data_IF_237573051188
#
_entry.id   IF_237573051188
#
_cell.length_a   1.000
_cell.length_b   1.000
_cell.length_c   1.000
_cell.angle_alpha   90.00
_cell.angle_beta   90.00
_cell.angle_gamma   90.00
#
_symmetry.space_group_name_H-M   'P 1'
#
loop_
_entity.id
_entity.type
_entity.pdbx_description
1 polymer ?
#
# COMPACT_ATOMS: atom_id res chain seq x y z
N UNK A 1 -4.92 5.73 -54.07
CA UNK A 1 -5.16 4.84 -53.64
C UNK A 1 -3.64 4.16 -53.64
N UNK A 2 -3.22 4.25 -52.40
CA UNK A 2 -2.10 3.67 -51.98
C UNK A 2 -1.95 4.06 -50.44
N UNK A 3 -2.52 3.60 -49.02
CA UNK A 3 -2.49 3.42 -48.09
C UNK A 3 -1.69 2.16 -47.55
N UNK A 4 -0.05 1.69 -47.78
CA UNK A 4 0.12 0.65 -47.18
C UNK A 4 1.62 0.85 -46.88
N UNK A 5 2.00 1.63 -46.37
CA UNK A 5 3.25 1.97 -45.86
C UNK A 5 3.48 2.26 -44.26
N UNK A 6 2.75 1.68 -43.45
CA UNK A 6 2.67 2.20 -42.37
C UNK A 6 2.57 0.73 -41.52
N UNK A 7 3.64 -0.05 -41.91
CA UNK A 7 4.00 -1.49 -41.65
C UNK A 7 5.37 -1.60 -40.71
N UNK A 8 5.62 -1.79 -40.01
CA UNK A 8 6.24 -2.42 -39.14
C UNK A 8 7.36 -1.58 -38.61
N UNK A 9 7.88 -1.11 -37.49
CA UNK A 9 8.48 -1.94 -36.40
C UNK A 9 7.89 -0.59 -34.90
N UNK A 10 6.99 -0.93 -34.50
CA UNK A 10 6.61 -0.57 -33.09
C UNK A 10 6.20 -1.75 -32.10
N UNK A 11 6.25 -3.29 -32.61
CA UNK A 11 6.60 -4.27 -31.83
C UNK A 11 7.59 -4.97 -31.29
N UNK A 12 8.55 -4.14 -30.49
CA UNK A 12 9.57 -4.51 -29.71
C UNK A 12 10.04 -3.62 -28.63
N UNK A 13 9.26 -3.45 -27.59
CA UNK A 13 9.46 -3.18 -26.24
C UNK A 13 9.05 -4.51 -25.51
N UNK A 14 10.04 -5.34 -25.71
CA UNK A 14 9.98 -6.56 -25.06
C UNK A 14 8.91 -7.25 -23.28
N UNK A 15 7.92 -7.80 -23.19
CA UNK A 15 7.49 -7.94 -22.51
C UNK A 15 8.31 -8.52 -21.05
N UNK A 16 9.28 -8.86 -21.06
CA UNK A 16 10.95 -9.42 -20.46
C UNK A 16 11.07 -8.31 -19.18
N UNK A 17 10.98 -6.52 -19.47
CA UNK A 17 11.72 -6.22 -18.15
C UNK A 17 10.44 -5.80 -17.10
N UNK A 18 9.20 -6.07 -17.55
CA UNK A 18 8.15 -5.95 -16.16
C UNK A 18 8.62 -6.96 -15.64
N UNK A 19 8.66 -7.99 -15.78
CA UNK A 19 8.62 -9.11 -14.67
C UNK A 19 9.61 -8.95 -13.29
N UNK A 20 10.71 -8.59 -13.97
CA UNK A 20 11.95 -7.92 -12.71
C UNK A 20 11.52 -6.94 -11.97
N UNK A 21 10.76 -5.43 -12.32
CA UNK A 21 10.15 -4.57 -11.72
C UNK A 21 9.38 -4.85 -10.99
N UNK A 22 8.50 -5.20 -11.15
CA UNK A 22 7.02 -5.86 -10.28
C UNK A 22 7.41 -6.90 -9.01
N UNK A 23 8.74 -7.99 -8.76
CA UNK A 23 9.01 -8.01 -7.81
C UNK A 23 9.65 -7.02 -7.13
N UNK A 24 10.06 -6.16 -7.28
CA UNK A 24 11.02 -5.56 -6.68
C UNK A 24 9.84 -4.40 -6.07
N UNK A 25 9.04 -4.21 -6.71
CA UNK A 25 7.72 -3.25 -6.70
C UNK A 25 6.93 -4.42 -4.77
N UNK A 26 6.55 -5.41 -5.30
CA UNK A 26 6.33 -6.11 -4.32
C UNK A 26 7.04 -6.31 -2.76
N UNK A 27 8.17 -6.66 -3.22
CA UNK A 27 9.10 -6.29 -2.23
C UNK A 27 9.43 -4.88 -1.50
N UNK A 28 9.02 -3.81 -2.32
CA UNK A 28 8.62 -2.26 -1.44
C UNK A 28 7.35 -2.44 -0.81
N UNK A 29 6.71 -2.89 -1.09
CA UNK A 29 4.77 -2.47 -0.79
C UNK A 29 4.98 -3.34 0.33
N UNK A 30 5.60 -4.60 0.97
CA UNK A 30 5.83 -5.41 2.04
C UNK A 30 6.52 -4.80 2.74
N UNK A 31 7.71 -3.87 2.80
CA UNK A 31 8.40 -3.32 3.47
C UNK A 31 7.99 -1.90 3.95
N UNK A 32 6.81 -1.16 3.07
CA UNK A 32 6.11 -0.23 3.57
C UNK A 32 4.67 -0.42 4.42
N UNK A 33 4.17 -1.93 4.36
CA UNK A 33 3.25 -2.34 5.23
C UNK A 33 3.95 -3.07 6.52
N UNK A 34 5.20 -3.56 6.54
CA UNK A 34 5.64 -3.63 7.80
C UNK A 34 6.50 -2.36 8.79
N UNK A 35 6.56 -1.03 8.33
CA UNK A 35 6.76 -0.25 8.52
C UNK A 35 5.75 0.98 9.16
N UNK A 36 4.61 0.76 8.58
CA UNK A 36 3.19 0.69 8.86
C UNK A 36 2.85 -0.01 10.02
N UNK A 37 2.89 -1.49 10.07
CA UNK A 37 2.65 -2.25 11.26
C UNK A 37 3.03 -1.73 12.47
N UNK A 38 4.66 -1.32 12.21
CA UNK A 38 5.30 -0.68 13.64
C UNK A 38 5.14 0.52 14.08
N UNK A 39 4.58 1.57 12.91
CA UNK A 39 3.88 2.66 13.71
C UNK A 39 2.83 2.64 14.65
N UNK A 40 1.66 1.38 14.04
CA UNK A 40 0.75 0.96 14.25
C UNK A 40 0.50 0.48 15.70
N UNK A 41 1.79 -0.34 16.29
CA UNK A 41 2.11 -1.04 17.38
C UNK A 41 2.46 -0.09 18.30
N UNK A 42 3.45 1.08 17.66
CA UNK A 42 3.56 2.30 18.63
C UNK A 42 2.54 2.66 18.91
N UNK A 43 1.46 3.32 18.24
CA UNK A 43 0.29 3.81 18.26
C UNK A 43 -0.43 3.07 19.55
N UNK A 44 -0.42 1.87 19.26
CA UNK A 44 -1.57 1.02 20.63
C UNK A 44 -0.36 1.14 21.79
N UNK A 45 0.83 0.87 21.75
CA UNK A 45 1.10 1.04 22.95
C UNK A 45 1.04 2.48 24.12
N UNK A 46 0.95 3.58 22.48
CA UNK A 46 0.47 5.02 23.60
C UNK A 46 -1.10 5.20 23.51
N UNK A 47 -1.61 4.88 22.57
CA UNK A 47 -2.94 5.20 22.87
C UNK A 47 -3.66 3.76 23.72
N UNK A 48 -3.35 2.52 23.35
CA UNK A 48 -4.17 1.75 23.99
C UNK A 48 -4.84 1.17 23.03
N UNK A 49 -4.92 1.52 21.47
CA UNK A 49 -6.01 0.70 20.83
C UNK A 49 -5.62 0.88 19.67
N UNK A 50 -5.81 0.28 18.33
CA UNK A 50 -5.09 0.79 16.87
C UNK A 50 -6.17 1.54 16.52
N UNK A 51 -5.93 2.93 15.21
CA UNK A 51 -6.59 3.19 14.35
C UNK A 51 -7.78 2.68 14.14
N UNK A 52 -9.12 3.01 14.20
CA UNK A 52 -10.34 2.32 13.87
C UNK A 52 -10.20 2.95 12.13
N UNK A 53 -11.34 2.25 11.49
CA UNK A 53 -11.18 2.31 9.54
C UNK A 53 -11.41 3.55 8.85
N UNK A 54 -12.01 4.46 10.13
CA UNK A 54 -12.57 5.97 9.57
C UNK A 54 -11.18 6.91 9.84
N UNK A 55 -10.15 6.44 11.04
CA UNK A 55 -9.33 7.64 10.93
C UNK A 55 -7.97 7.19 9.95
N UNK A 56 -8.42 5.51 9.69
CA UNK A 56 -6.84 4.87 8.83
C UNK A 56 -5.15 5.27 9.19
N UNK A 57 -4.60 4.98 8.01
CA UNK A 57 -3.26 5.30 7.99
C UNK A 57 -2.97 7.13 8.58
N UNK A 58 -4.31 7.74 8.67
CA UNK A 58 -3.73 9.16 8.89
C UNK A 58 -3.55 9.06 10.51
N UNK A 59 -4.13 8.37 10.89
CA UNK A 59 -3.91 8.46 12.39
C UNK A 59 -2.44 8.44 12.78
N UNK A 60 -1.74 7.48 12.18
CA UNK A 60 -0.64 7.29 12.61
C UNK A 60 0.80 8.80 12.55
N UNK A 61 0.18 9.59 11.08
CA UNK A 61 0.90 11.13 11.07
C UNK A 61 -0.13 12.19 11.59
N UNK A 62 -1.15 12.41 11.85
CA UNK A 62 -1.53 13.08 12.36
C UNK A 62 -2.76 12.99 13.83
N UNK A 63 -2.99 12.98 15.10
CA UNK A 63 -3.56 13.13 16.32
C UNK A 63 -5.02 12.59 15.50
N UNK A 64 -5.93 11.75 15.54
CA UNK A 64 -6.92 11.99 15.61
C UNK A 64 -7.42 12.04 17.02
N UNK A 65 -9.03 12.94 16.49
CA UNK A 65 -9.48 13.69 18.17
C UNK A 65 -9.86 12.63 18.88
N UNK A 66 -9.93 11.17 18.65
CA UNK A 66 -10.19 10.22 19.31
C UNK A 66 -9.18 9.64 20.69
N UNK A 67 -7.81 10.35 19.74
CA UNK A 67 -7.18 9.67 20.61
C UNK A 67 -6.61 10.62 21.92
N UNK A 68 -7.01 11.90 21.45
CA UNK A 68 -6.55 13.24 22.76
C UNK A 68 -4.94 13.23 22.69
N UNK A 69 -4.92 13.17 24.15
CA UNK A 69 -3.38 13.29 24.37
C UNK A 69 -2.77 12.15 24.92
N UNK A 70 -2.75 11.35 24.43
CA UNK A 70 -2.31 9.98 24.99
C UNK A 70 -1.46 9.76 23.02
N UNK A 71 -1.67 10.20 21.77
CA UNK A 71 -0.92 10.23 20.66
C UNK A 71 0.20 11.17 21.23
N UNK A 72 1.63 10.43 20.56
CA UNK A 72 2.85 11.23 20.89
C UNK A 72 3.17 11.11 19.52
N UNK A 73 2.73 11.15 18.57
CA UNK A 73 3.42 11.05 17.66
C UNK A 73 4.00 12.46 16.81
N UNK A 74 4.49 12.16 15.72
CA UNK A 74 3.95 11.47 14.43
C UNK A 74 4.99 9.96 14.30
N UNK A 75 4.41 8.55 14.50
CA UNK A 75 4.67 7.46 14.07
C UNK A 75 5.14 7.60 12.76
N UNK A 76 4.95 8.34 11.87
CA UNK A 76 5.52 8.57 10.81
C UNK A 76 6.06 9.46 9.81
N UNK A 77 7.49 9.41 9.87
CA UNK A 77 8.37 9.94 9.22
C UNK A 77 8.04 10.98 8.18
N UNK A 78 7.25 10.53 7.50
CA UNK A 78 6.93 11.12 5.98
C UNK A 78 5.19 10.39 5.92
N UNK A 79 4.28 11.43 5.19
CA UNK A 79 3.20 11.51 5.36
C UNK A 79 3.19 9.79 4.69
N UNK A 80 1.79 8.98 4.71
CA UNK A 80 1.09 7.78 4.58
C UNK A 80 1.82 7.90 2.70
N UNK A 81 2.97 6.93 2.48
CA UNK A 81 3.10 7.41 0.59
C UNK A 81 2.03 6.07 0.41
N UNK A 82 2.29 6.50 -1.03
CA UNK A 82 1.03 5.25 -1.98
C UNK A 82 2.14 4.51 -2.40
N UNK A 83 1.51 3.06 -2.35
CA UNK A 83 2.36 1.82 -2.83
C UNK A 83 3.04 2.23 -4.07
N UNK A 84 3.94 0.95 -4.02
CA UNK A 84 4.97 1.65 -5.56
C UNK A 84 4.10 1.55 -7.01
N UNK A 85 3.20 1.17 -6.65
CA UNK A 85 2.20 1.25 -8.04
C UNK A 85 1.37 2.63 -8.06
N UNK A 86 1.39 3.62 -6.89
CA UNK A 86 1.01 5.13 -7.16
C UNK A 86 -0.58 5.22 -6.56
N UNK A 87 -0.44 3.60 -5.87
CA UNK A 87 -2.49 3.79 -5.20
C UNK A 87 -2.28 3.76 -3.49
N UNK A 88 -3.25 4.28 -3.40
CA UNK A 88 -3.22 4.00 -1.67
C UNK A 88 -3.84 2.76 -1.19
N UNK A 89 -2.28 2.79 0.25
CA UNK A 89 -2.81 1.37 1.48
C UNK A 89 -4.45 1.80 1.51
N UNK A 90 -5.00 0.51 1.47
CA UNK A 90 -6.44 0.43 2.26
C UNK A 90 -5.84 0.03 3.69
N UNK A 91 -6.67 0.61 4.56
CA UNK A 91 -6.57 -0.11 6.29
C UNK A 91 -7.87 -0.32 7.05
N UNK A 92 -8.00 -1.41 7.64
CA UNK A 92 -9.22 -2.15 7.56
C UNK A 92 -9.35 -2.03 8.99
N UNK A 93 -9.57 -1.92 10.44
CA UNK A 93 -10.15 -1.99 11.45
C UNK A 93 -11.07 -2.43 11.96
N UNK A 94 -11.91 -3.58 12.54
CA UNK A 94 -10.92 -5.05 12.61
C UNK A 94 -10.93 -5.54 11.17
N UNK A 95 -8.93 -6.30 10.87
CA UNK A 95 -9.03 -6.60 9.92
C UNK A 95 -9.90 -8.33 9.83
N UNK A 96 -9.76 -9.01 8.83
CA UNK A 96 -10.28 -9.83 8.42
C UNK A 96 -9.46 -10.95 8.73
N UNK A 97 -8.17 -10.81 9.05
CA UNK A 97 -7.51 -11.90 9.94
C UNK A 97 -6.88 -11.70 11.16
N UNK A 98 -7.12 -10.53 11.88
CA UNK A 98 -6.47 -9.86 13.08
C UNK A 98 -7.08 -8.48 12.96
N UNK A 99 -6.46 -7.40 14.34
CA UNK A 99 -6.99 -7.16 14.81
C UNK A 99 -7.07 -5.62 13.82
N UNK A 100 -6.51 -5.94 12.76
CA UNK A 100 -6.13 -4.63 11.66
C UNK A 100 -5.57 -5.78 10.77
N UNK A 101 -5.81 -4.57 9.31
CA UNK A 101 -5.93 -5.31 7.97
C UNK A 101 -5.13 -4.24 7.50
N UNK A 102 -3.98 -3.91 6.68
CA UNK A 102 -3.45 -3.33 5.68
C UNK A 102 -3.19 -4.15 4.22
N UNK A 103 -3.90 -3.51 3.31
CA UNK A 103 -4.02 -3.85 2.37
C UNK A 103 -3.39 -3.25 0.79
N UNK A 104 -2.75 -3.43 -0.09
CA UNK A 104 -2.41 -2.65 -0.98
C UNK A 104 -2.72 -3.67 -2.10
N UNK A 105 -3.54 -3.25 -3.04
CA UNK A 105 -4.26 -3.50 -4.54
C UNK A 105 -3.49 -3.97 -5.67
N UNK A 106 -1.94 -3.85 -5.09
CA UNK A 106 -1.53 -4.15 -6.37
C UNK A 106 -1.28 -3.16 -7.35
N UNK A 107 -0.65 -3.19 -8.79
CA UNK A 107 -0.83 -2.45 -9.77
C UNK A 107 -1.71 -2.06 -10.42
N UNK A 108 -2.95 -3.41 -10.41
CA UNK A 108 -4.41 -2.95 -11.21
C UNK A 108 -5.30 -2.66 -10.69
N UNK A 109 -5.20 -2.17 -8.77
CA UNK A 109 -6.00 -1.76 -8.49
C UNK A 109 -6.98 -2.29 -8.30
N UNK A 110 -6.95 -3.51 -8.38
CA UNK A 110 -8.46 -4.26 -8.08
C UNK A 110 -8.45 -5.57 -6.82
N UNK A 111 -9.21 -5.68 -6.39
CA UNK A 111 -9.08 -6.98 -5.63
C UNK A 111 -8.76 -8.26 -6.01
N UNK A 112 -7.94 -8.96 -5.78
CA UNK A 112 -7.38 -10.18 -6.35
C UNK A 112 -6.11 -10.44 -7.41
N UNK A 113 -6.17 -10.71 -8.54
CA UNK A 113 -4.91 -10.65 -9.49
C UNK A 113 -3.58 -11.70 -9.13
N UNK A 114 -2.68 -11.34 -9.98
CA UNK A 114 -1.77 -12.58 -9.74
C UNK A 114 -0.19 -11.97 -10.01
N UNK A 115 0.71 -12.25 -10.01
CA UNK A 115 1.91 -12.06 -9.54
C UNK A 115 2.06 -10.20 -9.57
N UNK A 116 2.24 -8.98 -9.77
CA UNK A 116 2.41 -7.49 -9.59
C UNK A 116 1.23 -7.12 -9.71
N UNK A 117 0.26 -7.69 -9.73
CA UNK A 117 -1.44 -7.18 -9.98
C UNK A 117 -2.09 -8.23 -8.59
N UNK A 118 -1.15 -8.97 -7.68
CA UNK A 118 -1.88 -9.97 -6.29
C UNK A 118 -1.88 -8.74 -5.27
N UNK A 119 -2.77 -8.67 -4.51
CA UNK A 119 -3.01 -8.24 -3.51
C UNK A 119 -1.95 -8.68 -2.47
N UNK A 120 -1.79 -7.32 -1.47
CA UNK A 120 -0.63 -7.62 -0.64
C UNK A 120 -0.88 -7.13 0.59
N UNK A 121 -1.19 -7.96 1.27
CA UNK A 121 -2.27 -7.54 2.56
C UNK A 121 -1.13 -7.90 3.93
N UNK A 122 -1.11 -7.29 4.98
CA UNK A 122 -0.52 -7.41 6.42
C UNK A 122 -0.83 -8.77 6.27
N UNK A 123 0.00 -9.94 7.08
CA UNK A 123 -0.10 -11.19 7.80
C UNK A 123 -0.46 -10.96 9.41
#
# INVERSE_FOLDING_TARGET
MVIVIIGLLAAYVGPKYFSQLGKSEVTVAKAQIEAFEKSLDTYRLDVGRYPTTEEGLAALLAAPATAGAKWNGPYLKKGVPPDPWGQPYQYKAPGTRGDYEITSLGKDGQPGGTADNADITSQ
#
